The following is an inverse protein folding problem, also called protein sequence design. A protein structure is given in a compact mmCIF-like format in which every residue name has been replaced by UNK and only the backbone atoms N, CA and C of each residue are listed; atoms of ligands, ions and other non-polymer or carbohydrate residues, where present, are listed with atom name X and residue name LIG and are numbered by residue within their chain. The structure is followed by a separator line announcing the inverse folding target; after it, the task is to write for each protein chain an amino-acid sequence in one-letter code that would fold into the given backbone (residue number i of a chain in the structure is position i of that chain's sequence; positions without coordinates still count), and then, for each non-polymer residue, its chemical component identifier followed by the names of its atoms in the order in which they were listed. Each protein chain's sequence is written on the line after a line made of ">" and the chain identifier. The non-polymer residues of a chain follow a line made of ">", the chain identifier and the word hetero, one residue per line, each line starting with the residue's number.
data_IF_717241593908
#
_entry.id   IF_717241593908
#
_cell.length_a   1.000
_cell.length_b   1.000
_cell.length_c   1.000
_cell.angle_alpha   90.00
_cell.angle_beta   90.00
_cell.angle_gamma   90.00
#
_symmetry.space_group_name_H-M   'P 1'
#
loop_
_entity.id
_entity.type
_entity.pdbx_description
1 polymer ?
#
# COMPACT_ATOMS: atom_id res chain seq x y z
N UNK A 1 13.83 -12.50 4.23
CA UNK A 1 12.40 -12.17 4.69
C UNK A 1 11.36 -13.46 5.00
N UNK A 2 10.61 -13.25 5.61
CA UNK A 2 9.31 -14.25 5.78
C UNK A 2 8.24 -13.49 5.60
N UNK A 3 7.26 -13.96 5.01
CA UNK A 3 6.34 -13.06 4.21
C UNK A 3 4.80 -14.12 5.21
N UNK A 4 3.71 -13.73 5.68
CA UNK A 4 2.72 -14.46 6.32
C UNK A 4 1.17 -13.71 6.15
N UNK A 5 0.36 -13.67 5.89
CA UNK A 5 -0.28 -13.58 5.85
C UNK A 5 -1.45 -13.61 7.25
N UNK A 6 -2.17 -12.37 7.98
CA UNK A 6 -2.09 -11.98 8.91
C UNK A 6 -3.97 -12.09 8.53
N UNK A 7 -4.22 -13.54 9.51
CA UNK A 7 -5.79 -13.15 9.72
C UNK A 7 -6.26 -12.99 10.69
N UNK A 8 -5.60 -12.70 11.86
CA UNK A 8 -6.66 -12.00 12.95
C UNK A 8 -5.34 -10.97 13.47
N UNK A 9 -6.33 -9.86 14.30
CA UNK A 9 -5.35 -8.89 15.50
C UNK A 9 -4.73 -8.13 14.49
N UNK A 10 -4.80 -7.80 13.28
CA UNK A 10 -4.46 -6.96 12.31
C UNK A 10 -4.07 -5.53 13.10
N UNK A 11 -4.05 -4.93 13.86
CA UNK A 11 -4.25 -3.69 14.97
C UNK A 11 -3.01 -3.69 15.90
N UNK A 12 -2.57 -5.08 15.81
CA UNK A 12 -1.12 -5.27 17.06
C UNK A 12 -0.23 -5.09 16.02
N UNK A 13 -0.53 -4.49 14.47
CA UNK A 13 0.75 -3.65 13.71
C UNK A 13 0.37 -2.12 13.18
N UNK A 14 -0.60 -1.73 14.28
CA UNK A 14 -0.97 -0.35 13.60
C UNK A 14 0.44 0.63 13.29
N UNK A 15 1.52 0.65 14.57
CA UNK A 15 2.28 1.34 14.82
C UNK A 15 3.09 1.06 12.99
N UNK A 16 3.17 -0.04 12.31
CA UNK A 16 3.88 -0.38 11.42
C UNK A 16 2.97 0.48 10.43
N UNK A 17 1.46 -0.01 10.13
CA UNK A 17 0.49 0.55 9.48
C UNK A 17 0.41 2.50 9.48
N UNK A 18 0.93 2.87 10.63
CA UNK A 18 0.92 4.58 10.50
C UNK A 18 1.58 5.02 9.91
N UNK A 19 2.92 4.18 9.25
CA UNK A 19 4.27 4.78 8.95
C UNK A 19 3.92 4.91 7.20
N UNK A 20 2.90 4.80 6.57
CA UNK A 20 2.54 5.12 5.42
C UNK A 20 0.88 5.86 5.62
N UNK A 21 0.36 5.36 6.78
CA UNK A 21 -0.97 6.37 6.71
C UNK A 21 -1.05 6.68 7.61
N UNK A 22 -0.77 8.30 8.20
CA UNK A 22 -1.04 8.80 9.39
C UNK A 22 -2.20 9.01 10.51
N UNK A 23 -3.39 8.18 9.73
CA UNK A 23 -4.56 8.63 10.17
C UNK A 23 -5.13 7.61 10.73
N UNK A 24 -5.05 6.69 12.53
CA UNK A 24 -5.68 5.87 12.48
C UNK A 24 -7.05 5.49 12.11
N UNK A 25 -8.05 6.58 12.56
CA UNK A 25 -9.54 6.10 11.83
C UNK A 25 -9.48 5.83 10.14
N UNK A 26 -8.50 6.39 9.50
CA UNK A 26 -8.43 6.10 8.06
C UNK A 26 -8.47 4.22 7.59
N UNK A 27 -6.97 4.46 8.38
CA UNK A 27 -6.54 3.19 8.29
C UNK A 27 -7.13 2.23 8.75
N UNK A 28 -8.38 2.14 10.37
CA UNK A 28 -9.05 1.48 10.75
C UNK A 28 -10.63 1.15 9.40
N UNK A 29 -10.91 1.87 8.91
CA UNK A 29 -11.67 1.92 8.14
C UNK A 29 -11.87 1.13 6.16
N UNK A 30 -10.57 0.51 6.70
CA UNK A 30 -10.48 -0.77 5.47
C UNK A 30 -9.13 -1.75 6.01
N UNK A 31 -9.33 -2.24 7.36
CA UNK A 31 -8.10 -2.74 7.38
C UNK A 31 -8.86 -4.27 7.80
N UNK A 32 -9.68 -4.35 8.51
CA UNK A 32 -10.44 -5.46 8.68
C UNK A 32 -10.77 -6.20 7.16
N UNK A 33 -11.11 -5.42 6.22
CA UNK A 33 -11.62 -5.60 4.94
C UNK A 33 -10.54 -6.14 4.04
N UNK A 34 -9.51 -5.77 4.15
CA UNK A 34 -8.39 -5.80 3.55
C UNK A 34 -7.67 -7.32 3.68
N UNK A 35 -6.85 -7.78 2.86
CA UNK A 35 -5.75 -8.68 2.73
C UNK A 35 -4.54 -8.07 4.05
N UNK A 36 -3.84 -8.62 4.48
CA UNK A 36 -2.97 -7.59 4.99
C UNK A 36 -1.82 -9.08 5.36
N UNK A 37 -0.39 -8.30 4.62
CA UNK A 37 0.96 -9.67 4.61
C UNK A 37 1.76 -9.12 5.62
N UNK A 38 2.80 -9.35 6.45
CA UNK A 38 3.64 -8.67 7.24
C UNK A 38 4.81 -9.38 6.60
N UNK A 39 5.99 -9.36 6.54
CA UNK A 39 7.12 -9.35 6.52
C UNK A 39 7.89 -9.58 7.73
N UNK A 40 8.93 -10.28 8.03
CA UNK A 40 8.99 -10.75 9.11
C UNK A 40 11.09 -11.04 8.86
N UNK A 41 11.74 -10.52 9.61
CA UNK A 41 13.52 -10.74 9.66
C UNK A 41 14.15 -11.06 11.06
N UNK A 42 14.04 -12.26 11.16
CA UNK A 42 14.42 -12.49 12.54
C UNK A 42 13.40 -12.32 13.82
N UNK A 43 12.25 -12.65 13.41
CA UNK A 43 10.81 -13.23 14.21
C UNK A 43 10.61 -11.39 14.51
N UNK A 44 11.23 -10.32 13.66
CA UNK A 44 10.70 -9.31 13.85
C UNK A 44 9.88 -8.25 12.65
N UNK A 45 8.58 -8.30 13.10
CA UNK A 45 8.04 -7.24 11.97
C UNK A 45 8.92 -6.45 11.36
N UNK A 46 9.10 -6.27 10.08
CA UNK A 46 9.99 -4.94 9.02
C UNK A 46 8.98 -4.25 8.32
N UNK A 47 7.79 -5.04 7.84
CA UNK A 47 7.28 -4.29 6.55
C UNK A 47 5.84 -5.19 6.50
N UNK A 48 5.23 -4.04 6.01
CA UNK A 48 3.54 -5.04 5.83
C UNK A 48 3.19 -4.57 4.57
N UNK A 49 2.07 -5.10 4.10
CA UNK A 49 1.61 -4.46 2.76
C UNK A 49 -0.12 -4.95 2.52
N UNK A 50 -1.30 -4.31 2.53
CA UNK A 50 -2.67 -4.28 2.83
C UNK A 50 -3.74 -4.20 1.40
N UNK A 51 -4.18 -5.56 1.10
CA UNK A 51 -4.57 -5.50 -0.50
C UNK A 51 -6.17 -5.68 -0.34
N UNK A 52 -6.51 -4.59 -0.84
CA UNK A 52 -8.30 -4.30 -0.77
C UNK A 52 -8.86 -4.79 -2.22
N UNK A 53 -10.52 -5.27 -1.72
CA UNK A 53 -11.10 -5.58 -3.10
C UNK A 53 -11.66 -3.91 -3.49
N UNK A 54 -11.68 -3.75 -4.64
CA UNK A 54 -12.19 -2.72 -5.44
C UNK A 54 -13.58 -3.22 -5.63
N UNK A 55 -13.75 -4.11 -6.81
CA UNK A 55 -14.88 -4.70 -7.89
C UNK A 55 -14.05 -6.18 -8.43
N UNK A 56 -14.91 -6.88 -9.23
CA UNK A 56 -14.78 -8.50 -9.36
C UNK A 56 -13.11 -8.59 -10.57
N UNK A 57 -12.71 -7.31 -10.80
CA UNK A 57 -11.83 -7.14 -11.84
C UNK A 57 -10.40 -6.97 -11.37
N UNK A 58 -10.46 -5.67 -10.06
CA UNK A 58 -9.85 -4.69 -9.53
C UNK A 58 -9.17 -4.73 -8.17
N UNK A 59 -8.34 -4.74 -7.34
CA UNK A 59 -7.90 -5.15 -6.46
C UNK A 59 -7.20 -3.92 -6.23
N UNK A 60 -6.30 -3.31 -4.87
CA UNK A 60 -5.92 -2.25 -4.49
C UNK A 60 -5.19 -2.48 -3.12
N UNK A 61 -3.54 -1.98 -3.68
CA UNK A 61 -2.57 -1.94 -2.79
C UNK A 61 -3.00 -0.44 -1.73
N UNK A 62 -3.79 -0.86 -0.61
CA UNK A 62 -3.87 0.12 0.02
C UNK A 62 -3.07 0.52 0.87
N UNK A 63 -2.22 0.34 1.86
CA UNK A 63 -0.81 0.33 2.12
C UNK A 63 0.15 -0.38 2.56
N UNK A 64 1.42 0.32 1.96
CA UNK A 64 2.86 -0.47 2.57
C UNK A 64 3.51 0.15 3.08
N UNK A 65 3.93 -0.06 3.99
CA UNK A 65 4.90 0.46 4.94
C UNK A 65 6.36 -0.38 5.23
N UNK A 66 7.22 0.19 5.33
CA UNK A 66 8.52 -0.16 5.85
C UNK A 66 9.16 0.52 7.64
N UNK A 67 9.13 -0.33 8.54
CA UNK A 67 9.89 0.37 9.74
C UNK A 67 10.71 1.23 9.19
N UNK A 68 11.11 2.02 9.53
CA UNK A 68 11.99 3.52 9.37
C UNK A 68 13.87 2.57 9.54
N UNK A 69 14.19 2.26 10.11
CA UNK A 69 15.18 1.06 10.59
C UNK A 69 15.90 0.22 9.62
N UNK A 70 14.82 -0.40 9.19
CA UNK A 70 14.64 -1.32 7.70
C UNK A 70 14.55 -1.00 6.78
N UNK A 71 14.48 -0.10 6.49
CA UNK A 71 14.44 0.97 4.97
C UNK A 71 15.65 0.55 4.12
N UNK A 72 15.74 0.77 3.00
CA UNK A 72 16.81 0.53 2.04
C UNK A 72 17.63 -0.74 1.70
N UNK A 73 16.33 -2.16 2.12
CA UNK A 73 16.57 -3.32 2.02
C UNK A 73 16.11 -4.42 1.36
N UNK A 74 15.05 -3.35 0.21
CA UNK A 74 13.79 -3.98 -0.62
C UNK A 74 12.68 -4.65 -0.07
N UNK A 75 12.18 -4.50 1.12
CA UNK A 75 11.34 -5.54 1.68
C UNK A 75 10.06 -4.81 1.72
N UNK A 76 9.74 -3.55 1.11
CA UNK A 76 8.27 -3.39 0.32
C UNK A 76 8.92 -3.87 -1.22
N UNK A 77 9.42 -4.07 -1.84
CA UNK A 77 9.45 -4.22 -3.25
C UNK A 77 9.53 -5.85 -3.64
N UNK A 78 10.07 -6.31 -2.21
CA UNK A 78 9.42 -7.97 -2.37
C UNK A 78 8.28 -8.33 -1.66
N UNK A 79 7.45 -7.49 -0.99
CA UNK A 79 6.13 -7.71 -0.59
C UNK A 79 5.74 -7.08 -1.68
N UNK A 80 5.81 -6.06 -3.03
CA UNK A 80 4.42 -5.83 -4.12
C UNK A 80 4.71 -7.03 -4.56
N UNK A 81 6.22 -7.75 -5.07
CA UNK A 81 6.15 -9.06 -5.77
C UNK A 81 5.35 -10.14 -5.59
N UNK A 82 5.94 -10.27 -4.10
CA UNK A 82 4.57 -11.13 -3.36
C UNK A 82 3.04 -11.06 -3.96
N UNK A 83 2.73 -10.11 -3.25
CA UNK A 83 0.89 -9.67 -4.04
C UNK A 83 0.68 -10.07 -5.24
N UNK A 84 1.56 -9.35 -6.37
CA UNK A 84 1.48 -9.71 -7.80
C UNK A 84 1.14 -11.37 -8.20
N UNK A 85 1.97 -12.24 -7.56
CA UNK A 85 1.98 -13.40 -7.39
C UNK A 85 0.70 -13.71 -7.17
N UNK A 86 0.52 -13.31 -5.48
CA UNK A 86 -0.83 -14.39 -5.24
C UNK A 86 -2.34 -13.55 -5.35
N UNK A 87 -2.49 -12.79 -6.47
CA UNK A 87 -3.44 -11.94 -6.61
C UNK A 87 -3.19 -12.25 -8.64
N UNK A 88 -2.35 -12.67 -8.93
CA UNK A 88 -2.75 -13.12 -10.49
C UNK A 88 -3.01 -14.11 -10.78
N UNK A 89 -4.22 -14.18 -11.42
CA UNK A 89 -5.58 -15.54 -11.96
C UNK A 89 -6.92 -14.88 -10.83
N UNK A 90 -6.63 -13.94 -10.14
CA UNK A 90 -7.76 -13.46 -9.22
C UNK A 90 -8.66 -12.02 -9.62
N UNK A 91 -7.71 -11.12 -9.92
CA UNK A 91 -8.21 -10.32 -10.38
C UNK A 91 -7.25 -9.89 -11.46
N UNK A 92 -7.93 -8.91 -12.61
CA UNK A 92 -7.26 -7.86 -13.79
C UNK A 92 -5.96 -7.09 -13.76
N UNK A 93 -6.58 -6.63 -12.70
CA UNK A 93 -5.42 -5.59 -12.22
C UNK A 93 -5.04 -5.13 -11.03
N UNK A 94 -3.73 -5.11 -10.43
CA UNK A 94 -4.02 -4.35 -9.05
C UNK A 94 -3.58 -2.42 -9.56
N UNK A 95 -4.54 -1.47 -8.59
CA UNK A 95 -4.12 -0.21 -8.67
C UNK A 95 -3.91 0.32 -7.11
N UNK A 96 -2.76 1.04 -7.18
CA UNK A 96 -2.19 1.79 -6.12
C UNK A 96 -2.09 3.10 -6.54
N UNK A 97 -2.48 3.94 -5.48
CA UNK A 97 -3.14 5.64 -5.22
C UNK A 97 -1.57 5.93 -4.96
N UNK A 98 -0.88 7.04 -4.90
CA UNK A 98 0.33 7.67 -4.45
C UNK A 98 0.44 9.31 -4.83
N UNK A 99 1.40 9.89 -3.93
CA UNK A 99 1.89 11.55 -4.52
C UNK A 99 2.21 11.51 -5.79
N UNK A 100 2.61 12.62 -5.96
CA UNK A 100 3.54 13.18 -7.14
C UNK A 100 4.67 12.58 -6.99
N UNK A 101 5.27 12.80 -5.89
CA UNK A 101 6.70 12.65 -5.69
C UNK A 101 6.96 11.40 -5.82
N UNK A 102 5.84 10.37 -5.38
CA UNK A 102 5.88 8.74 -5.26
C UNK A 102 5.79 7.92 -6.83
N UNK A 103 5.19 8.59 -7.61
CA UNK A 103 4.75 8.13 -9.18
C UNK A 103 6.33 7.41 -9.67
N UNK A 104 7.38 7.92 -9.87
CA UNK A 104 8.43 7.14 -10.45
C UNK A 104 8.73 6.04 -9.53
N UNK A 105 8.25 5.95 -8.37
CA UNK A 105 8.86 4.69 -7.16
C UNK A 105 7.34 3.58 -7.38
N UNK A 106 6.73 3.91 -8.01
CA UNK A 106 5.34 3.03 -8.20
C UNK A 106 5.34 2.29 -9.92
N UNK A 107 5.89 3.40 -10.38
CA UNK A 107 5.69 2.42 -11.81
C UNK A 107 7.60 1.92 -11.97
N UNK A 108 8.29 2.18 -11.19
CA UNK A 108 9.49 1.45 -11.07
C UNK A 108 9.23 -0.29 -10.64
N UNK A 109 8.44 -0.47 -9.60
CA UNK A 109 7.54 -0.99 -9.08
C UNK A 109 6.74 -1.96 -9.50
N UNK A 110 6.35 -1.84 -10.68
CA UNK A 110 5.50 -2.60 -11.59
C UNK A 110 3.86 -1.91 -12.21
N UNK A 111 3.58 -0.60 -10.88
CA UNK A 111 2.49 -0.04 -11.27
C UNK A 111 2.78 1.16 -12.46
N UNK A 112 2.41 0.22 -13.83
CA UNK A 112 3.38 0.98 -14.97
C UNK A 112 2.30 2.05 -15.89
N UNK A 113 1.20 1.87 -15.23
CA UNK A 113 0.11 2.64 -16.31
C UNK A 113 -1.24 3.19 -15.69
N UNK A 114 -1.04 4.72 -15.83
CA UNK A 114 -2.14 5.44 -15.40
C UNK A 114 -3.28 5.05 -15.50
N UNK A 115 -4.11 5.40 -14.37
CA UNK A 115 -5.69 4.31 -14.08
C UNK A 115 -6.67 5.72 -13.77
N UNK A 116 -6.29 6.53 -12.99
CA UNK A 116 -6.94 7.78 -12.72
C UNK A 116 -6.53 8.14 -11.59
N UNK A 117 -7.29 10.00 -11.28
CA UNK A 117 -6.75 10.78 -10.42
C UNK A 117 -7.96 11.43 -9.45
N UNK A 118 -8.06 11.13 -8.45
CA UNK A 118 -8.84 11.36 -7.37
C UNK A 118 -8.76 13.07 -6.66
N UNK A 119 -9.42 14.13 -7.23
CA UNK A 119 -8.98 15.43 -6.67
C UNK A 119 -9.29 15.80 -4.98
N UNK A 120 -8.20 16.76 -5.06
CA UNK A 120 -8.70 16.93 -3.55
C UNK A 120 -8.36 15.51 -2.53
N UNK A 121 -8.36 14.45 -3.32
CA UNK A 121 -8.08 13.20 -2.13
C UNK A 121 -7.66 13.58 -0.71
N UNK A 122 -6.67 14.18 -0.76
CA UNK A 122 -5.81 14.20 0.54
C UNK A 122 -6.17 15.28 1.69
N UNK A 123 -7.20 16.30 0.64
CA UNK A 123 -7.93 17.72 1.94
C UNK A 123 -9.22 16.86 2.28
N UNK A 124 -9.82 16.01 1.35
CA UNK A 124 -11.31 15.17 1.92
C UNK A 124 -11.52 14.47 3.14
N UNK A 125 -10.03 13.57 3.03
CA UNK A 125 -10.24 12.38 3.74
C UNK A 125 -9.16 12.81 4.90
N UNK A 126 -8.54 13.50 4.66
CA UNK A 126 -7.65 13.72 6.32
C UNK A 126 -7.42 14.88 7.20
N UNK A 127 -7.62 15.21 8.21
CA UNK A 127 -8.45 16.23 9.00
C UNK A 127 -7.12 16.68 9.34
N UNK A 128 -5.53 16.82 8.98
CA UNK A 128 -4.86 17.60 9.08
C UNK A 128 -4.32 17.72 7.62
N UNK A 129 -3.30 18.82 7.32
CA UNK A 129 -2.37 18.90 5.89
C UNK A 129 -1.54 17.70 5.67
N UNK A 130 -1.37 16.83 4.74
CA UNK A 130 -0.40 16.26 4.55
C UNK A 130 0.24 16.36 3.46
N UNK A 131 1.59 15.84 4.12
CA UNK A 131 2.93 16.44 3.36
C UNK A 131 4.00 15.19 2.93
N UNK A 132 4.59 15.01 1.84
CA UNK A 132 5.54 14.15 1.33
C UNK A 132 6.98 15.27 0.92
N UNK A 133 7.56 15.20 2.05
CA UNK A 133 8.65 16.14 2.15
C UNK A 133 8.07 17.92 2.44
N UNK A 134 8.59 17.95 1.24
CA UNK A 134 8.15 19.83 1.05
C UNK A 134 6.57 19.69 0.19
N UNK A 135 6.39 18.41 -0.17
CA UNK A 135 5.12 19.13 -1.03
C UNK A 135 3.78 18.94 -0.46
N UNK A 136 3.26 19.44 -0.23
CA UNK A 136 1.69 19.76 0.02
C UNK A 136 0.60 18.60 -0.97
N UNK A 137 0.29 17.05 -0.21
CA UNK A 137 -0.27 16.47 -0.81
C UNK A 137 -1.93 16.75 -0.93
N UNK A 138 -2.16 17.01 -2.58
CA UNK A 138 -3.66 17.54 -2.61
C UNK A 138 -4.55 16.11 -3.17
N UNK A 139 -4.18 15.97 -4.29
CA UNK A 139 -4.37 15.12 -5.28
C UNK A 139 -3.93 13.49 -5.66
N UNK A 140 -4.73 12.53 -5.69
CA UNK A 140 -4.30 11.51 -5.61
C UNK A 140 -4.01 10.66 -6.61
N UNK A 141 -3.03 10.22 -7.35
CA UNK A 141 -2.92 9.24 -8.39
C UNK A 141 -2.71 8.20 -8.62
N UNK A 142 -3.58 7.21 -9.55
CA UNK A 142 -3.55 6.02 -9.33
C UNK A 142 -2.98 5.21 -10.61
N UNK A 143 -1.99 4.79 -10.41
CA UNK A 143 -1.32 3.90 -11.47
C UNK A 143 -2.10 2.35 -11.41
N UNK A 144 -1.55 1.09 -12.09
CA UNK A 144 -1.93 0.05 -11.94
C UNK A 144 -1.06 -1.18 -12.87
N UNK A 145 -1.04 -2.19 -12.07
CA UNK A 145 -0.37 -3.08 -12.66
C UNK A 145 -1.22 -4.36 -13.04
N UNK A 146 -1.13 -4.89 -14.71
CA UNK A 146 -1.76 -5.83 -15.16
C UNK A 146 -1.49 -7.21 -14.36
N UNK A 147 -2.15 -7.12 -14.16
CA UNK A 147 -2.08 -9.14 -13.07
C UNK A 147 -1.91 -10.32 -14.28
N UNK A 148 -2.64 -9.72 -15.40
CA UNK A 148 -2.69 -10.87 -16.61
C UNK A 148 -1.71 -11.06 -17.54
N UNK A 149 -0.40 -10.15 -17.26
CA UNK A 149 0.86 -10.81 -18.12
C UNK A 149 1.90 -10.65 -16.98
#
# INVERSE_FOLDING_TARGET
>A
MKIEKVIENKERYLNLLLEADPEEDVVKGYLDKGDMFVGTVNSVPVAEIVITKVNSDECELKNIATLPEARGNGYAQELIKYVFNEYKGKYKKMIGGTTENMIPYYVLNGFTRYHHTVKNFFVDNYKEPIYDGTLHCIDMYYYYKDLEK
#
